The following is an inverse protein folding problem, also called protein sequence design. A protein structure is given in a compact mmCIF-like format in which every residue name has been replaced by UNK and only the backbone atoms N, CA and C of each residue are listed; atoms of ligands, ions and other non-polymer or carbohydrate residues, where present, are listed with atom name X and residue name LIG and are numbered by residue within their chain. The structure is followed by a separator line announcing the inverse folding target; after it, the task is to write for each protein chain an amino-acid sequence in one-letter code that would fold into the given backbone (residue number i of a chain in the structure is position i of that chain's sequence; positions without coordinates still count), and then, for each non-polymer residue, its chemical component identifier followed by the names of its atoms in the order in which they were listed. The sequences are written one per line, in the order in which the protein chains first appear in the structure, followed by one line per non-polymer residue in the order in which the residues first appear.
data_IF_081210869793
#
_entry.id   IF_081210869793
#
_cell.length_a   1.000
_cell.length_b   1.000
_cell.length_c   1.000
_cell.angle_alpha   90.00
_cell.angle_beta   90.00
_cell.angle_gamma   90.00
#
_symmetry.space_group_name_H-M   'P 1'
#
loop_
_entity.id
_entity.type
_entity.pdbx_description
1 polymer ?
#
# COMPACT_ATOMS: atom_id res chain seq x y z
N UNK A 1 3.74 -32.16 -21.98
CA UNK A 1 2.34 -32.54 -21.93
C UNK A 1 1.73 -32.07 -20.71
N UNK A 2 1.42 -30.58 -20.24
CA UNK A 2 -0.45 -30.28 -20.21
C UNK A 2 -0.41 -30.82 -18.36
N UNK A 3 -0.32 -29.64 -17.43
CA UNK A 3 -1.38 -28.58 -18.06
C UNK A 3 -2.77 -28.80 -17.60
N UNK A 4 -3.29 -29.13 -16.94
CA UNK A 4 -4.88 -28.40 -16.48
C UNK A 4 -4.85 -27.96 -14.97
N UNK A 5 -5.33 -27.02 -14.67
CA UNK A 5 -6.31 -25.84 -14.59
C UNK A 5 -7.02 -26.28 -13.32
N UNK A 6 -6.79 -25.07 -12.43
CA UNK A 6 -8.23 -24.40 -11.08
C UNK A 6 -9.50 -25.01 -11.99
N UNK A 7 -10.46 -25.29 -11.23
CA UNK A 7 -12.08 -24.79 -11.40
C UNK A 7 -12.90 -24.44 -10.60
N UNK A 8 -12.41 -23.85 -9.28
CA UNK A 8 -13.44 -22.94 -8.69
C UNK A 8 -14.47 -22.85 -9.76
N UNK A 9 -15.81 -22.95 -8.93
CA UNK A 9 -17.24 -22.75 -9.80
C UNK A 9 -18.30 -23.73 -9.96
N UNK A 10 -18.79 -24.09 -9.20
CA UNK A 10 -20.48 -24.75 -9.50
C UNK A 10 -21.46 -23.75 -8.03
N UNK A 11 -21.83 -22.91 -8.53
CA UNK A 11 -22.85 -22.31 -7.58
C UNK A 11 -23.97 -22.91 -8.41
N UNK A 12 -24.96 -24.14 -7.59
CA UNK A 12 -25.88 -24.26 -7.90
C UNK A 12 -26.78 -24.55 -6.72
N UNK A 13 -27.09 -23.06 -6.38
CA UNK A 13 -28.40 -23.51 -5.56
C UNK A 13 -29.75 -23.25 -6.46
N UNK A 14 -30.26 -24.39 -6.36
CA UNK A 14 -31.35 -24.54 -7.23
C UNK A 14 -32.74 -23.79 -5.88
N UNK A 15 -32.99 -22.86 -5.54
CA UNK A 15 -34.22 -22.26 -5.41
C UNK A 15 -35.54 -22.65 -6.08
N UNK A 16 -35.82 -23.86 -5.21
CA UNK A 16 -37.60 -24.17 -5.70
C UNK A 16 -37.68 -24.24 -4.18
N UNK A 17 -38.34 -23.34 -3.65
CA UNK A 17 -40.26 -22.93 -3.29
C UNK A 17 -40.53 -21.79 -3.13
N UNK A 18 -41.85 -21.49 -3.65
CA UNK A 18 -42.11 -19.36 -3.45
C UNK A 18 -43.22 -19.88 -2.39
N UNK A 19 -42.39 -18.38 -1.59
CA UNK A 19 -43.60 -17.48 -0.46
C UNK A 19 -45.13 -18.09 -1.04
N UNK A 20 -45.48 -18.43 -0.01
CA UNK A 20 -47.07 -18.91 0.03
C UNK A 20 -47.60 -18.25 1.56
N UNK A 21 -48.27 -17.15 1.53
CA UNK A 21 -48.66 -16.43 2.80
C UNK A 21 -49.57 -17.80 3.85
N UNK A 22 -49.63 -17.82 5.40
CA UNK A 22 -50.63 -18.35 5.77
C UNK A 22 -49.68 -18.49 7.38
N UNK A 23 -50.34 -17.69 7.87
CA UNK A 23 -50.59 -18.04 10.01
C UNK A 23 -51.66 -19.13 10.03
N UNK A 24 -51.24 -20.14 10.16
CA UNK A 24 -52.38 -21.24 10.73
C UNK A 24 -51.87 -22.20 11.79
N UNK A 25 -52.46 -22.45 13.24
CA UNK A 25 -52.70 -23.55 13.96
C UNK A 25 -50.80 -24.46 14.09
N UNK A 26 -51.41 -24.19 15.91
CA UNK A 26 -50.88 -25.33 16.87
C UNK A 26 -51.22 -26.19 15.95
N UNK A 27 -50.93 -27.29 15.97
CA UNK A 27 -50.83 -28.46 15.67
C UNK A 27 -49.54 -29.18 16.57
N UNK A 28 -50.10 -29.87 17.83
CA UNK A 28 -49.62 -31.38 18.55
C UNK A 28 -49.43 -32.27 17.78
N UNK A 29 -48.14 -33.08 17.74
CA UNK A 29 -48.15 -34.22 17.70
C UNK A 29 -47.10 -34.87 18.21
N UNK A 30 -47.33 -36.41 19.32
CA UNK A 30 -47.48 -36.99 20.35
C UNK A 30 -46.22 -37.57 20.38
N UNK A 31 -45.19 -38.11 21.30
CA UNK A 31 -44.13 -38.65 21.22
C UNK A 31 -44.46 -40.13 20.91
N UNK A 32 -43.66 -40.04 20.64
CA UNK A 32 -43.00 -41.86 20.28
C UNK A 32 -41.47 -42.18 20.94
N UNK A 33 -40.97 -42.80 22.06
CA UNK A 33 -40.03 -42.94 22.01
C UNK A 33 -39.12 -43.78 21.37
N UNK A 34 -37.64 -43.46 22.07
CA UNK A 34 -36.49 -44.17 22.04
C UNK A 34 -35.45 -44.41 21.19
N UNK A 35 -34.15 -44.46 21.25
CA UNK A 35 -32.84 -44.48 21.30
C UNK A 35 -32.12 -43.70 19.94
N UNK A 36 -31.56 -42.54 21.42
CA UNK A 36 -29.78 -42.85 21.70
C UNK A 36 -29.12 -41.62 20.76
N UNK A 37 -28.97 -40.23 21.32
CA UNK A 37 -27.79 -39.77 20.76
C UNK A 37 -28.28 -38.00 19.91
N UNK A 38 -29.52 -37.53 20.38
CA UNK A 38 -29.86 -36.51 20.47
C UNK A 38 -29.37 -35.45 20.81
N UNK A 39 -27.85 -35.14 21.29
CA UNK A 39 -27.33 -34.24 22.24
C UNK A 39 -28.02 -32.91 21.41
N UNK A 40 -28.42 -32.19 22.85
CA UNK A 40 -29.12 -31.21 22.79
C UNK A 40 -28.43 -29.99 22.10
N UNK A 41 -28.32 -30.13 20.82
CA UNK A 41 -27.92 -29.18 19.77
C UNK A 41 -29.03 -28.14 19.55
N UNK A 42 -28.43 -26.80 20.01
CA UNK A 42 -29.31 -25.76 20.43
C UNK A 42 -29.10 -25.26 18.91
N UNK A 43 -30.91 -24.53 18.42
CA UNK A 43 -30.88 -23.87 17.00
C UNK A 43 -29.78 -23.47 16.32
N UNK A 44 -29.09 -22.78 17.05
CA UNK A 44 -27.77 -21.61 16.69
C UNK A 44 -26.63 -22.36 16.50
N UNK A 45 -26.42 -23.38 16.89
CA UNK A 45 -24.86 -24.77 16.81
C UNK A 45 -24.52 -23.85 15.22
N UNK A 46 -24.82 -24.32 14.40
CA UNK A 46 -24.49 -23.90 13.09
C UNK A 46 -23.69 -22.47 12.66
N UNK A 47 -24.43 -21.76 13.04
CA UNK A 47 -24.13 -20.12 12.90
C UNK A 47 -23.68 -19.90 13.81
N UNK A 48 -23.35 -20.33 15.24
CA UNK A 48 -21.81 -19.94 15.64
C UNK A 48 -20.77 -20.61 15.38
N UNK A 49 -21.00 -21.61 14.90
CA UNK A 49 -19.89 -22.57 14.41
C UNK A 49 -19.43 -22.08 12.97
N UNK A 50 -20.19 -21.34 12.51
CA UNK A 50 -18.98 -20.34 11.09
C UNK A 50 -19.06 -18.86 11.40
N UNK A 51 -19.91 -18.78 12.69
CA UNK A 51 -18.83 -17.12 13.26
C UNK A 51 -17.82 -17.34 13.61
N UNK A 52 -17.23 -18.72 14.35
CA UNK A 52 -16.21 -18.67 15.37
C UNK A 52 -15.33 -19.10 14.05
N UNK A 53 -15.65 -19.47 13.21
CA UNK A 53 -14.83 -19.97 11.82
C UNK A 53 -14.25 -18.88 11.60
N UNK A 54 -15.40 -18.04 10.95
CA UNK A 54 -15.14 -16.64 10.40
C UNK A 54 -13.77 -15.59 11.32
N UNK A 55 -14.17 -15.56 12.31
CA UNK A 55 -13.28 -14.92 13.12
C UNK A 55 -12.13 -15.41 13.28
N UNK A 56 -11.64 -16.90 13.62
CA UNK A 56 -10.51 -17.28 13.38
C UNK A 56 -9.65 -16.77 12.00
N UNK A 57 -10.71 -17.12 10.96
CA UNK A 57 -9.92 -16.79 9.51
C UNK A 57 -9.12 -15.69 9.51
N UNK A 58 -9.90 -14.61 9.84
CA UNK A 58 -9.43 -13.07 9.95
C UNK A 58 -8.47 -12.92 10.69
N UNK A 59 -8.38 -14.07 12.04
CA UNK A 59 -7.54 -13.41 13.16
C UNK A 59 -5.74 -14.22 12.69
N UNK A 60 -6.12 -15.39 11.83
CA UNK A 60 -5.13 -15.53 11.02
C UNK A 60 -4.71 -15.15 9.71
N UNK A 61 -5.46 -13.93 9.01
CA UNK A 61 -5.35 -13.26 7.98
C UNK A 61 -4.74 -11.97 8.46
N UNK A 62 -4.83 -11.42 9.85
CA UNK A 62 -4.37 -10.27 10.80
C UNK A 62 -2.42 -10.80 11.08
N UNK A 63 -2.84 -11.64 11.11
CA UNK A 63 -1.27 -12.65 11.51
C UNK A 63 -0.76 -12.63 10.41
N UNK A 64 -0.68 -12.78 9.45
CA UNK A 64 0.12 -13.13 8.17
C UNK A 64 0.43 -11.57 7.60
N UNK A 65 0.07 -10.71 8.26
CA UNK A 65 -0.48 -9.23 7.69
C UNK A 65 1.20 -8.51 8.61
N UNK A 66 1.11 -8.75 10.29
CA UNK A 66 1.83 -8.34 11.08
C UNK A 66 3.09 -8.78 11.01
N UNK A 67 4.41 -8.15 10.65
CA UNK A 67 5.63 -8.51 10.69
C UNK A 67 6.14 -8.81 12.18
N UNK A 68 5.65 -7.91 13.28
CA UNK A 68 6.16 -8.31 14.61
C UNK A 68 5.23 -9.41 14.64
N UNK A 69 5.59 -10.58 14.57
CA UNK A 69 5.27 -12.05 15.91
C UNK A 69 6.23 -12.11 16.78
N UNK A 70 5.97 -11.71 17.45
CA UNK A 70 6.65 -11.40 19.15
C UNK A 70 6.73 -13.06 19.51
N UNK A 71 6.45 -14.15 19.01
CA UNK A 71 6.57 -15.69 19.55
C UNK A 71 7.33 -16.18 18.19
N UNK A 72 7.65 -15.76 17.18
CA UNK A 72 9.14 -16.94 16.35
C UNK A 72 10.46 -16.82 17.13
N UNK A 73 10.69 -16.17 18.11
CA UNK A 73 11.99 -16.20 19.09
C UNK A 73 12.01 -17.30 20.04
N UNK A 74 10.72 -17.79 20.82
CA UNK A 74 10.47 -18.58 22.11
C UNK A 74 10.04 -20.00 21.41
N UNK A 75 10.72 -20.89 20.94
CA UNK A 75 10.84 -22.06 20.62
C UNK A 75 9.57 -22.92 21.30
N UNK A 76 9.35 -22.89 22.47
CA UNK A 76 8.05 -23.72 22.88
C UNK A 76 6.68 -23.40 22.72
N UNK A 77 6.92 -22.77 21.69
CA UNK A 77 5.15 -22.10 21.94
C UNK A 77 4.30 -22.23 19.96
N UNK A 78 4.97 -23.32 19.48
CA UNK A 78 4.78 -23.27 18.17
C UNK A 78 3.29 -23.09 17.56
N UNK A 79 2.37 -23.45 18.74
CA UNK A 79 0.72 -23.92 18.09
C UNK A 79 0.12 -23.26 19.49
N UNK A 80 0.55 -22.29 19.88
CA UNK A 80 -0.39 -21.77 20.97
C UNK A 80 -0.03 -20.00 21.25
N UNK A 81 -0.16 -19.64 19.88
CA UNK A 81 0.07 -17.83 19.61
C UNK A 81 -1.44 -17.94 20.29
N UNK A 82 -1.30 -16.76 21.26
CA UNK A 82 -2.07 -16.18 21.97
C UNK A 82 -2.80 -15.25 21.29
N UNK A 83 -4.22 -15.18 21.31
CA UNK A 83 -5.42 -14.33 20.03
C UNK A 83 -5.15 -12.74 20.77
N UNK A 84 -4.95 -12.84 22.36
CA UNK A 84 -4.29 -11.53 22.40
C UNK A 84 -3.07 -10.70 22.00
N UNK A 85 -2.09 -11.89 21.69
CA UNK A 85 -0.91 -11.21 21.45
C UNK A 85 -1.18 -10.70 19.68
N UNK A 86 -1.53 -11.22 19.23
CA UNK A 86 -1.87 -11.10 17.73
C UNK A 86 -2.52 -9.22 17.62
N UNK A 87 -3.61 -9.22 18.78
CA UNK A 87 -4.60 -8.04 18.47
C UNK A 87 -3.22 -7.12 19.31
N UNK A 88 -2.31 -7.27 20.05
CA UNK A 88 -1.73 -5.77 21.06
C UNK A 88 -0.44 -6.52 19.58
N UNK A 89 0.14 -7.43 19.11
CA UNK A 89 1.47 -7.02 17.64
C UNK A 89 0.79 -5.84 16.60
N UNK A 90 -0.34 -6.28 16.21
CA UNK A 90 -0.99 -5.33 15.21
C UNK A 90 -1.51 -4.00 15.67
N UNK A 91 -2.10 -3.86 16.92
CA UNK A 91 -2.14 -2.26 17.67
C UNK A 91 -0.60 -1.35 17.54
N UNK A 92 0.81 -2.26 18.18
CA UNK A 92 1.74 -1.53 18.09
C UNK A 92 2.07 -1.39 16.65
N UNK A 93 2.04 -2.29 16.01
CA UNK A 93 2.30 -1.80 14.26
C UNK A 93 1.64 -0.64 13.27
N UNK A 94 0.62 -0.80 14.13
CA UNK A 94 -0.34 0.48 13.27
C UNK A 94 0.46 1.78 14.00
N UNK A 95 0.53 1.82 14.86
CA UNK A 95 1.10 2.66 15.68
C UNK A 95 2.01 3.22 15.58
N UNK A 96 3.22 2.45 15.00
CA UNK A 96 4.41 2.75 14.14
C UNK A 96 4.39 3.11 12.83
N UNK A 97 3.34 2.52 12.54
CA UNK A 97 3.28 3.53 11.07
C UNK A 97 2.45 4.19 10.63
N UNK A 98 1.89 4.95 11.69
CA UNK A 98 1.61 6.39 11.51
C UNK A 98 2.37 7.16 11.98
N UNK A 99 3.24 7.03 13.06
CA UNK A 99 4.78 7.74 13.25
C UNK A 99 5.52 7.52 11.95
N UNK A 100 5.76 6.45 11.68
CA UNK A 100 6.78 6.68 10.43
C UNK A 100 5.89 7.47 9.57
N UNK A 101 5.02 7.57 8.91
CA UNK A 101 4.12 8.23 8.11
C UNK A 101 4.22 10.05 8.25
N UNK A 102 4.17 9.93 9.72
CA UNK A 102 3.99 11.77 10.23
C UNK A 102 5.60 12.16 10.11
N UNK A 103 6.55 11.30 10.20
CA UNK A 103 7.51 11.99 10.41
C UNK A 103 8.26 12.13 8.81
N UNK A 104 7.79 11.01 8.21
CA UNK A 104 7.83 11.28 6.30
C UNK A 104 7.20 12.28 5.61
N UNK A 105 5.98 12.92 6.57
CA UNK A 105 5.12 14.18 5.64
C UNK A 105 5.81 15.19 6.17
N UNK A 106 6.77 15.24 8.08
CA UNK A 106 7.69 16.47 8.14
C UNK A 106 8.71 16.58 7.48
N UNK A 107 9.59 15.95 7.00
CA UNK A 107 10.78 15.30 6.25
C UNK A 107 10.10 16.26 5.06
N UNK A 108 9.33 16.10 4.59
CA UNK A 108 8.87 16.49 3.15
C UNK A 108 8.84 17.79 3.14
N UNK A 109 7.73 18.68 4.09
CA UNK A 109 7.30 19.58 4.98
C UNK A 109 9.04 20.37 5.07
N UNK A 110 9.60 20.12 6.16
CA UNK A 110 11.01 21.02 6.26
C UNK A 110 11.91 20.88 4.78
N UNK A 111 11.74 20.10 3.86
CA UNK A 111 12.40 19.97 2.47
C UNK A 111 11.90 21.41 1.81
N UNK A 112 10.39 21.44 1.82
CA UNK A 112 9.84 22.42 0.99
C UNK A 112 9.68 23.82 1.77
N UNK A 113 9.89 23.70 3.35
CA UNK A 113 9.62 25.07 4.19
C UNK A 113 10.54 25.83 4.39
N UNK A 114 12.63 25.02 4.07
CA UNK A 114 13.60 25.78 4.10
C UNK A 114 13.76 27.40 3.27
N UNK A 115 12.40 27.32 2.47
CA UNK A 115 12.77 28.44 1.60
C UNK A 115 12.27 29.53 2.13
N UNK A 116 11.13 29.62 3.50
CA UNK A 116 10.41 30.67 3.52
C UNK A 116 10.17 31.29 5.04
N UNK A 117 10.95 31.96 5.73
CA UNK A 117 10.72 32.41 6.93
C UNK A 117 11.47 33.62 7.28
N UNK A 118 11.16 35.00 6.26
CA UNK A 118 11.53 36.46 6.59
C UNK A 118 10.26 37.25 5.82
N UNK A 119 9.09 37.16 6.64
CA UNK A 119 8.16 38.36 6.01
C UNK A 119 8.45 39.76 5.73
N UNK A 120 8.77 39.93 4.14
CA UNK A 120 8.80 41.44 3.87
C UNK A 120 8.25 41.26 2.30
N UNK A 121 7.82 42.46 1.12
CA UNK A 121 6.66 42.22 0.33
C UNK A 121 7.30 41.57 -1.12
N UNK A 122 6.07 40.71 -1.15
CA UNK A 122 5.65 40.14 -2.24
C UNK A 122 6.02 40.94 -3.67
N UNK A 123 7.20 41.35 -3.87
CA UNK A 123 7.46 41.50 -5.35
C UNK A 123 8.97 41.72 -6.21
N UNK A 124 9.83 41.60 -4.89
CA UNK A 124 10.92 41.35 -5.69
C UNK A 124 11.92 40.39 -5.50
N UNK A 125 11.35 39.06 -5.27
CA UNK A 125 12.32 38.11 -4.87
C UNK A 125 12.11 37.03 -6.15
N UNK A 126 11.39 37.27 -6.70
CA UNK A 126 11.00 36.36 -8.05
C UNK A 126 12.65 36.27 -9.07
N UNK A 127 12.85 37.44 -9.07
CA UNK A 127 13.74 38.12 -9.84
C UNK A 127 15.35 37.16 -9.69
N UNK A 128 15.25 37.15 -7.97
CA UNK A 128 16.72 36.89 -7.24
C UNK A 128 17.21 35.59 -7.60
N UNK A 129 16.03 34.44 -7.77
CA UNK A 129 16.91 33.14 -7.55
C UNK A 129 16.52 32.76 -9.09
N UNK A 130 16.10 33.69 -10.35
CA UNK A 130 16.11 33.45 -12.06
C UNK A 130 17.22 33.92 -12.39
N UNK A 131 18.29 34.29 -11.43
CA UNK A 131 19.41 35.02 -12.24
C UNK A 131 20.82 34.72 -12.03
N UNK A 132 20.82 33.40 -10.83
CA UNK A 132 22.11 32.91 -10.26
C UNK A 132 23.02 31.63 -11.06
N UNK A 133 22.28 30.64 -11.97
CA UNK A 133 23.15 30.23 -13.00
C UNK A 133 23.85 30.78 -14.23
N UNK A 134 23.02 31.76 -14.68
CA UNK A 134 23.95 32.89 -15.98
C UNK A 134 24.77 33.28 -14.94
N UNK A 135 24.77 34.27 -13.46
CA UNK A 135 25.65 34.96 -12.98
C UNK A 135 27.14 33.84 -12.90
N UNK A 136 26.77 32.67 -12.71
CA UNK A 136 28.13 32.14 -12.09
C UNK A 136 28.49 31.03 -13.27
N UNK A 137 27.79 31.38 -14.55
CA UNK A 137 28.21 31.23 -16.55
C UNK A 137 28.42 29.46 -16.12
N UNK A 138 27.70 28.79 -16.05
CA UNK A 138 26.31 27.66 -16.08
C UNK A 138 25.71 27.69 -17.16
N UNK A 139 26.00 27.02 -18.69
CA UNK A 139 24.98 27.17 -19.84
C UNK A 139 24.02 25.67 -19.77
N UNK A 140 23.08 26.06 -20.02
CA UNK A 140 21.81 24.89 -20.45
C UNK A 140 22.60 23.52 -21.37
N UNK A 141 22.58 22.50 -21.01
CA UNK A 141 23.71 21.73 -21.51
C UNK A 141 22.74 20.39 -21.81
N UNK A 142 22.23 19.65 -22.67
CA UNK A 142 21.71 18.42 -22.82
C UNK A 142 23.21 17.61 -23.40
N UNK A 143 23.54 16.84 -22.44
CA UNK A 143 24.57 15.83 -22.88
C UNK A 143 23.61 14.02 -23.15
N UNK A 144 23.98 13.60 -24.09
CA UNK A 144 23.31 11.97 -24.07
C UNK A 144 24.74 11.26 -24.59
N UNK A 145 25.33 10.29 -23.70
CA UNK A 145 26.15 9.42 -23.80
C UNK A 145 25.76 8.23 -24.28
N UNK A 146 26.50 7.01 -25.22
CA UNK A 146 25.96 5.38 -25.13
C UNK A 146 27.11 4.84 -24.14
N UNK A 147 26.19 3.63 -23.44
CA UNK A 147 27.08 3.08 -22.06
C UNK A 147 26.95 2.24 -22.69
N UNK A 148 26.56 1.11 -23.01
CA UNK A 148 26.16 -0.11 -23.48
C UNK A 148 24.87 -1.01 -24.59
N UNK A 149 24.87 -1.42 -25.69
CA UNK A 149 24.20 -1.57 -26.41
C UNK A 149 22.82 -0.98 -27.15
N UNK A 150 21.63 -0.62 -26.10
CA UNK A 150 20.85 0.45 -26.21
C UNK A 150 20.55 0.84 -24.97
N UNK A 151 21.65 1.37 -24.26
CA UNK A 151 21.57 2.25 -23.05
C UNK A 151 22.14 3.43 -23.13
N UNK A 152 21.35 4.46 -22.82
CA UNK A 152 21.80 5.82 -22.79
C UNK A 152 22.08 6.82 -21.44
N UNK A 153 23.15 6.90 -21.03
CA UNK A 153 22.98 8.43 -20.04
C UNK A 153 22.84 9.82 -20.69
N UNK A 154 21.79 10.28 -20.41
CA UNK A 154 21.30 11.39 -20.16
C UNK A 154 21.89 12.37 -19.32
N UNK A 155 22.45 13.20 -19.53
CA UNK A 155 22.71 14.48 -18.57
C UNK A 155 22.37 15.90 -19.07
N UNK A 156 21.35 16.20 -18.10
CA UNK A 156 20.59 17.56 -18.45
C UNK A 156 21.28 18.31 -17.55
N UNK A 157 21.54 19.87 -17.69
CA UNK A 157 21.70 21.02 -17.14
C UNK A 157 20.60 21.75 -17.63
N UNK A 158 19.85 22.40 -16.46
CA UNK A 158 19.09 22.98 -16.83
C UNK A 158 19.11 24.39 -16.15
N UNK A 159 18.05 25.62 -16.15
CA UNK A 159 17.67 26.68 -14.70
C UNK A 159 16.99 25.65 -13.94
N UNK A 160 17.35 26.10 -12.42
CA UNK A 160 16.44 25.61 -11.56
C UNK A 160 15.45 26.46 -11.50
N UNK A 161 14.23 25.77 -12.06
CA UNK A 161 12.65 26.69 -12.05
C UNK A 161 11.29 25.42 -11.05
N UNK A 162 10.85 26.18 -10.43
CA UNK A 162 9.63 25.73 -9.54
C UNK A 162 8.94 25.01 -10.48
N UNK A 163 8.97 23.29 -10.57
CA UNK A 163 8.52 22.48 -10.78
C UNK A 163 9.14 21.70 -12.67
N UNK A 164 10.30 22.37 -12.54
CA UNK A 164 11.02 22.14 -13.77
C UNK A 164 11.61 20.60 -13.60
N UNK A 165 11.64 19.58 -12.55
CA UNK A 165 12.14 18.20 -12.25
C UNK A 165 10.91 17.49 -12.43
N UNK A 166 9.60 17.97 -12.26
CA UNK A 166 8.23 17.15 -12.77
C UNK A 166 7.64 17.21 -14.38
N UNK A 167 7.68 18.93 -14.56
CA UNK A 167 8.11 18.54 -16.16
C UNK A 167 8.48 18.14 -16.85
N UNK A 168 10.19 17.55 -16.23
CA UNK A 168 11.34 16.87 -16.80
C UNK A 168 10.66 15.08 -17.30
N UNK A 169 10.27 14.70 -15.81
CA UNK A 169 10.10 13.68 -15.55
C UNK A 169 8.72 12.98 -16.44
N UNK A 170 7.74 14.46 -16.13
CA UNK A 170 6.82 13.96 -17.09
C UNK A 170 6.46 13.61 -18.68
N UNK A 171 7.66 14.17 -19.16
CA UNK A 171 8.27 14.66 -20.53
C UNK A 171 8.76 13.36 -20.91
N UNK A 172 9.64 12.68 -20.26
CA UNK A 172 10.46 11.66 -20.10
C UNK A 172 9.33 10.45 -20.29
N UNK A 173 8.36 10.31 -19.37
CA UNK A 173 7.34 9.24 -19.56
C UNK A 173 6.69 9.53 -20.27
N UNK A 174 6.02 10.14 -20.54
CA UNK A 174 5.42 10.63 -22.36
C UNK A 174 6.20 10.11 -23.78
N UNK A 175 7.22 10.37 -23.70
CA UNK A 175 8.16 9.60 -24.36
C UNK A 175 8.76 8.03 -24.29
N UNK A 176 7.97 7.21 -23.34
CA UNK A 176 8.32 6.02 -23.10
C UNK A 176 9.32 5.69 -22.65
N UNK A 177 10.49 6.28 -21.91
CA UNK A 177 11.86 6.18 -21.61
C UNK A 177 11.69 5.65 -20.59
N UNK A 178 12.31 4.52 -20.60
CA UNK A 178 12.33 3.77 -18.92
C UNK A 178 13.60 4.11 -18.10
N UNK A 179 13.90 4.94 -17.23
CA UNK A 179 14.49 5.11 -16.40
C UNK A 179 14.97 4.90 -15.03
N UNK A 180 16.33 4.50 -15.21
CA UNK A 180 17.27 4.09 -13.85
C UNK A 180 18.17 4.80 -13.84
N UNK A 181 19.07 4.82 -12.31
CA UNK A 181 20.11 4.97 -12.11
C UNK A 181 20.28 6.57 -12.10
N UNK A 182 18.43 7.11 -11.73
CA UNK A 182 18.58 8.96 -11.91
C UNK A 182 19.37 9.38 -10.59
N UNK A 183 20.06 10.56 -10.76
CA UNK A 183 20.39 11.37 -9.82
C UNK A 183 19.97 12.84 -10.60
N UNK A 184 19.53 13.65 -9.21
CA UNK A 184 19.12 15.05 -9.49
C UNK A 184 20.19 15.78 -8.22
N UNK A 185 21.19 16.66 -8.83
CA UNK A 185 21.71 17.43 -7.82
C UNK A 185 21.34 18.92 -8.37
N UNK A 186 21.26 19.92 -7.19
CA UNK A 186 21.12 21.35 -7.77
C UNK A 186 22.43 22.37 -7.24
N UNK A 187 22.72 23.46 -7.69
CA UNK A 187 23.96 24.15 -7.62
C UNK A 187 24.11 25.49 -8.37
N UNK A 188 23.61 26.61 -7.15
CA UNK A 188 23.62 27.90 -7.57
C UNK A 188 22.78 27.97 -9.15
N UNK A 189 21.91 28.21 -8.36
CA UNK A 189 20.46 28.22 -9.64
C UNK A 189 20.51 27.64 -10.92
N UNK A 190 21.37 26.38 -10.70
CA UNK A 190 21.45 24.98 -12.05
C UNK A 190 20.49 24.07 -11.45
N UNK A 191 20.15 23.29 -12.15
CA UNK A 191 19.65 21.41 -11.56
C UNK A 191 20.26 21.02 -12.88
N UNK A 192 21.62 20.15 -12.14
CA UNK A 192 21.82 18.75 -12.91
C UNK A 192 21.13 17.21 -13.05
N UNK A 193 20.55 16.83 -13.50
CA UNK A 193 19.88 15.90 -14.24
C UNK A 193 20.57 14.92 -14.44
N UNK A 194 20.87 13.35 -14.09
CA UNK A 194 21.46 12.51 -15.19
C UNK A 194 20.82 11.34 -14.52
N UNK A 195 20.23 10.47 -15.92
CA UNK A 195 19.97 9.02 -15.42
C UNK A 195 20.37 8.14 -16.83
N UNK A 196 20.66 6.98 -16.59
CA UNK A 196 20.46 5.75 -17.87
C UNK A 196 18.99 5.68 -18.48
N UNK A 197 18.81 5.47 -19.05
CA UNK A 197 17.34 5.36 -20.30
C UNK A 197 18.06 4.32 -21.48
N UNK A 198 16.49 3.31 -21.25
CA UNK A 198 16.35 2.10 -22.47
C UNK A 198 15.59 2.11 -22.99
#
# INVERSE_FOLDING_TARGET
MEFLKSELNELAITDHQRLTGGRMGRRKLEDDDDNNNKEFKSKNLQAERRRRQKLSDRLLTLRSLVPIITNAITQHTFLYMNKATIIDDAITYIQELQKTSQVLSEQLLEMEGSSEESVMPMKLEIDVAQHDMKKCGIKEEVKVSNIDGNKFLIKIIVEKKRGCFTQLIEAMNYLGFELSETNVTTFSGAMLFSSCVH
#
